data_IF_239114615680
#
_entry.id   IF_239114615680
#
_cell.length_a   1.000
_cell.length_b   1.000
_cell.length_c   1.000
_cell.angle_alpha   90.00
_cell.angle_beta   90.00
_cell.angle_gamma   90.00
#
_symmetry.space_group_name_H-M   'P 1'
#
loop_
_entity.id
_entity.type
_entity.pdbx_description
1 polymer ?
#
# COMPACT_ATOMS: atom_id res chain seq x y z
N UNK A 1 -2.98 10.74 14.01
CA UNK A 1 -1.58 11.25 13.05
C UNK A 1 -1.00 11.51 14.54
N UNK A 2 -0.01 10.69 15.03
CA UNK A 2 0.94 11.24 15.92
C UNK A 2 1.40 12.35 16.39
N UNK A 3 1.99 12.89 17.92
CA UNK A 3 1.91 14.48 17.40
C UNK A 3 3.73 14.93 16.81
N UNK A 4 4.46 13.20 17.10
CA UNK A 4 5.98 13.36 16.41
C UNK A 4 5.80 13.45 15.18
N UNK A 5 4.79 12.92 14.18
CA UNK A 5 4.40 13.31 12.65
C UNK A 5 4.56 14.57 12.74
N UNK A 6 3.17 15.21 13.06
CA UNK A 6 2.93 16.56 12.64
C UNK A 6 4.22 17.39 13.02
N UNK A 7 4.95 17.71 14.19
CA UNK A 7 6.53 18.37 14.31
C UNK A 7 7.14 17.79 13.14
N UNK A 8 7.44 16.69 12.58
CA UNK A 8 8.64 16.14 11.50
C UNK A 8 7.59 16.98 9.96
N UNK A 9 6.34 16.82 9.84
CA UNK A 9 6.21 17.39 9.26
C UNK A 9 5.88 19.06 9.44
N UNK A 10 6.13 19.76 9.99
CA UNK A 10 6.10 21.27 10.28
C UNK A 10 7.61 21.74 9.73
N UNK A 11 7.96 21.10 10.29
CA UNK A 11 9.67 21.44 10.21
C UNK A 11 10.20 20.89 8.91
N UNK A 12 9.82 19.93 8.35
CA UNK A 12 10.50 19.74 6.92
C UNK A 12 9.41 20.75 5.60
N UNK A 13 8.32 21.18 6.22
CA UNK A 13 7.43 21.98 5.57
C UNK A 13 7.99 23.62 5.56
N UNK A 14 8.47 24.05 6.20
CA UNK A 14 9.48 25.03 6.85
C UNK A 14 10.65 25.10 6.19
N UNK A 15 11.88 24.12 6.50
CA UNK A 15 12.61 24.11 5.59
C UNK A 15 12.57 24.17 4.10
N UNK A 16 11.69 23.91 3.44
CA UNK A 16 11.23 23.76 2.11
C UNK A 16 11.07 25.41 1.63
N UNK A 17 10.36 26.42 2.91
CA UNK A 17 10.00 27.42 2.22
C UNK A 17 8.15 27.02 1.89
N UNK A 18 7.45 26.07 2.32
CA UNK A 18 5.76 25.66 1.78
C UNK A 18 5.73 25.72 3.46
N UNK A 19 4.09 26.08 3.13
CA UNK A 19 2.82 26.03 4.46
C UNK A 19 2.56 24.68 4.40
N UNK A 20 2.51 24.24 5.53
CA UNK A 20 2.47 22.48 5.94
C UNK A 20 1.10 22.08 4.79
N UNK A 21 -0.01 22.59 4.25
CA UNK A 21 -0.77 22.42 3.30
C UNK A 21 -0.28 21.47 1.78
N UNK A 22 0.62 23.12 1.26
CA UNK A 22 1.11 22.81 0.26
C UNK A 22 2.17 21.50 -0.11
N UNK A 23 2.88 21.33 1.03
CA UNK A 23 4.27 20.45 1.73
C UNK A 23 3.83 18.97 1.35
N UNK A 24 2.31 18.67 2.47
CA UNK A 24 1.51 17.27 2.13
C UNK A 24 0.70 17.18 0.88
N UNK A 25 0.27 18.17 0.29
CA UNK A 25 -0.11 18.34 -1.17
C UNK A 25 1.36 17.57 -2.28
N UNK A 26 2.03 17.69 -2.03
CA UNK A 26 3.09 17.65 -2.59
C UNK A 26 4.17 16.46 -2.43
N UNK A 27 4.20 16.03 -1.04
CA UNK A 27 4.56 15.09 -0.74
C UNK A 27 3.18 13.55 -0.98
N UNK A 28 2.18 13.92 -1.26
CA UNK A 28 1.29 13.07 -1.67
C UNK A 28 1.19 13.41 -3.13
N UNK A 29 1.48 13.95 -4.22
CA UNK A 29 1.57 14.17 -5.27
C UNK A 29 2.96 13.46 -5.77
N UNK A 30 4.15 13.59 -4.90
CA UNK A 30 5.11 12.76 -5.41
C UNK A 30 5.26 11.53 -4.89
N UNK A 31 4.46 11.15 -4.19
CA UNK A 31 3.95 9.70 -4.00
C UNK A 31 3.46 9.05 -4.67
N UNK A 32 2.64 9.89 -5.58
CA UNK A 32 1.69 9.33 -6.42
C UNK A 32 2.02 9.52 -8.17
N UNK A 33 3.13 10.50 -8.22
CA UNK A 33 3.52 10.57 -9.31
C UNK A 33 5.05 9.51 -9.63
N UNK A 34 4.55 8.59 -10.62
CA UNK A 34 5.41 7.49 -10.81
C UNK A 34 7.02 7.50 -11.26
N UNK A 35 7.76 9.33 -11.24
CA UNK A 35 8.75 9.62 -11.58
C UNK A 35 9.59 10.01 -10.91
N UNK A 36 10.07 10.11 -9.29
CA UNK A 36 10.78 10.01 -8.03
C UNK A 36 11.65 9.20 -8.36
N UNK A 37 12.72 9.54 -7.46
CA UNK A 37 13.72 9.00 -7.40
C UNK A 37 13.99 8.65 -5.78
N UNK A 38 13.20 9.23 -4.70
CA UNK A 38 12.84 9.52 -3.87
C UNK A 38 11.81 8.79 -3.22
N UNK A 39 10.76 8.62 -4.14
CA UNK A 39 9.57 7.77 -3.49
C UNK A 39 10.29 6.29 -2.72
N UNK A 40 10.14 5.56 -1.61
CA UNK A 40 10.40 3.87 -1.32
C UNK A 40 10.70 3.48 -2.34
N UNK A 41 11.87 3.18 -2.98
CA UNK A 41 12.16 2.64 -4.35
C UNK A 41 11.27 1.08 -4.30
N UNK A 42 10.75 0.60 -5.32
CA UNK A 42 10.09 -0.61 -5.29
C UNK A 42 10.13 -1.67 -4.77
N UNK A 43 11.68 -1.53 -4.33
CA UNK A 43 11.93 -3.09 -3.78
C UNK A 43 12.37 -2.92 -2.11
N UNK A 44 11.56 -1.52 -1.86
CA UNK A 44 11.85 -1.00 0.40
C UNK A 44 10.50 -2.07 0.60
N UNK A 45 11.10 -2.48 1.67
CA UNK A 45 9.64 -3.18 2.52
C UNK A 45 8.32 -2.12 2.84
N UNK A 46 9.22 -0.70 2.95
CA UNK A 46 7.52 0.27 3.32
C UNK A 46 6.74 0.20 2.01
N UNK A 47 7.39 0.01 0.80
CA UNK A 47 6.50 0.10 -0.93
C UNK A 47 4.97 -1.15 -0.24
N UNK A 48 6.37 -2.25 0.27
CA UNK A 48 4.90 -3.37 0.59
C UNK A 48 3.85 -3.39 1.25
N UNK A 49 4.25 -2.80 2.46
CA UNK A 49 2.89 -1.81 3.41
C UNK A 49 2.53 -1.25 2.77
N UNK A 50 2.30 -0.14 2.11
CA UNK A 50 1.56 0.78 1.47
C UNK A 50 0.86 0.28 0.13
N UNK A 51 1.58 -0.51 -0.56
CA UNK A 51 0.94 -1.59 -1.71
C UNK A 51 -0.82 -2.56 -1.05
N UNK A 52 -0.11 -2.95 0.07
CA UNK A 52 -1.26 -3.86 0.29
C UNK A 52 -2.40 -3.11 0.79
N UNK A 53 -2.21 -1.82 1.45
CA UNK A 53 -3.08 -1.07 2.40
C UNK A 53 -3.36 -0.42 0.86
N UNK A 54 -2.85 -0.18 -0.06
CA UNK A 54 -3.58 0.51 -1.42
C UNK A 54 -4.48 -0.97 -1.97
N UNK A 55 -4.11 -1.75 -2.05
CA UNK A 55 -4.74 -3.19 -2.87
C UNK A 55 -5.66 -3.68 -2.10
N UNK A 56 -6.15 -3.08 -0.47
CA UNK A 56 -6.66 -3.92 0.16
C UNK A 56 -8.04 -3.10 0.04
N UNK A 57 -7.99 -1.88 0.29
CA UNK A 57 -8.91 -1.14 0.44
C UNK A 57 -9.06 0.14 -1.16
N UNK A 58 -8.13 0.33 -2.24
CA UNK A 58 -8.55 0.95 -3.00
C UNK A 58 -7.71 0.42 -4.31
N UNK A 59 -7.95 -0.76 -4.68
CA UNK A 59 -7.18 -1.62 -5.82
C UNK A 59 -7.17 -1.00 -6.90
N UNK A 60 -8.18 0.34 -7.41
CA UNK A 60 -8.40 1.00 -8.43
C UNK A 60 -7.33 2.00 -8.68
N UNK A 61 -6.95 2.57 -7.48
CA UNK A 61 -5.70 3.89 -7.69
C UNK A 61 -4.43 2.49 -8.14
N UNK A 62 -4.44 1.78 -8.08
CA UNK A 62 -3.17 0.82 -8.75
C UNK A 62 -2.98 1.29 -10.29
N UNK A 63 -2.08 1.84 -10.69
CA UNK A 63 -2.11 1.85 -12.46
C UNK A 63 -0.45 1.40 -12.51
N UNK A 64 -0.40 1.49 -14.00
CA UNK A 64 0.95 1.12 -14.66
C UNK A 64 1.06 -0.49 -14.35
N UNK A 65 2.54 -0.27 -13.52
CA UNK A 65 3.25 -1.62 -13.19
C UNK A 65 3.06 -1.94 -11.94
N UNK A 66 2.20 -0.84 -11.05
CA UNK A 66 1.62 -1.41 -9.83
C UNK A 66 0.34 -1.98 -9.94
N UNK A 67 -0.12 -1.50 -11.03
CA UNK A 67 -1.59 -2.75 -11.64
C UNK A 67 -1.15 -3.67 -12.08
N UNK A 68 0.06 -3.84 -12.81
CA UNK A 68 0.16 -5.24 -13.29
C UNK A 68 1.22 -6.13 -12.41
N UNK A 69 2.07 -5.66 -11.06
CA UNK A 69 2.28 -6.73 -9.40
C UNK A 69 1.17 -6.43 -9.08
N UNK A 70 -0.31 -6.00 -8.55
CA UNK A 70 -1.50 -6.37 -8.25
C UNK A 70 -2.04 -7.67 -8.99
N UNK A 71 -2.27 -8.03 -10.12
CA UNK A 71 -2.19 -8.82 -10.60
C UNK A 71 -1.59 -10.07 -10.67
N UNK A 72 -0.43 -10.31 -9.88
CA UNK A 72 0.78 -11.36 -9.91
C UNK A 72 0.30 -11.42 -8.41
N UNK A 73 0.11 -10.70 -7.82
CA UNK A 73 -0.69 -10.80 -6.09
C UNK A 73 -1.97 -11.69 -5.99
N UNK A 74 -2.57 -11.14 -7.23
CA UNK A 74 -3.88 -12.25 -7.55
C UNK A 74 -4.04 -13.37 -7.73
N UNK A 75 -3.03 -13.88 -8.50
CA UNK A 75 -2.74 -15.22 -8.37
C UNK A 75 -1.89 -16.21 -7.56
N UNK A 76 -1.17 -15.21 -6.51
CA UNK A 76 -0.56 -15.81 -4.64
C UNK A 76 -1.38 -15.95 -4.19
N UNK A 77 -2.54 -17.25 -4.12
CA UNK A 77 -3.39 -17.05 -2.91
C UNK A 77 -2.79 -17.21 -1.63
N UNK A 78 -1.39 -17.14 -1.61
CA UNK A 78 -1.39 -17.76 -0.03
C UNK A 78 -1.03 -16.02 0.35
N UNK A 79 -0.92 -15.60 -0.44
CA UNK A 79 -0.60 -13.55 0.20
C UNK A 79 -2.09 -13.36 1.01
N UNK A 80 -3.18 -14.07 1.10
CA UNK A 80 -4.24 -13.92 1.30
C UNK A 80 -4.99 -14.17 2.49
N UNK A 81 -5.87 -13.79 3.36
CA UNK A 81 -6.58 -14.28 4.10
C UNK A 81 -7.59 -14.20 4.05
N UNK A 82 -8.51 -15.70 4.31
CA UNK A 82 -10.04 -15.82 4.27
C UNK A 82 -10.22 -15.15 5.42
N UNK A 83 -11.51 -14.27 6.28
CA UNK A 83 -12.24 -14.25 7.38
C UNK A 83 -12.86 -16.02 7.35
N UNK A 84 -12.49 -16.92 8.39
CA UNK A 84 -13.36 -17.95 8.70
C UNK A 84 -15.03 -16.83 9.33
N UNK A 85 -15.87 -17.40 8.77
CA UNK A 85 -17.03 -17.17 9.12
C UNK A 85 -17.95 -18.16 10.54
N UNK A 86 -18.43 -17.64 11.59
CA UNK A 86 -19.05 -17.94 12.74
C UNK A 86 -19.79 -18.96 12.03
N UNK A 87 -20.62 -19.85 12.62
CA UNK A 87 -21.53 -20.26 12.84
C UNK A 87 -23.18 -19.45 13.08
N UNK A 88 -22.53 -18.54 14.24
CA UNK A 88 -23.52 -17.16 14.27
C UNK A 88 -24.10 -16.41 13.20
N UNK A 89 -22.78 -15.99 12.92
CA UNK A 89 -23.08 -15.13 11.30
C UNK A 89 -24.04 -15.90 10.04
N UNK A 90 -23.28 -17.08 9.81
CA UNK A 90 -24.04 -17.93 8.74
C UNK A 90 -25.52 -18.07 9.48
N UNK A 91 -25.76 -18.17 10.62
CA UNK A 91 -27.27 -18.19 10.97
C UNK A 91 -28.15 -16.91 10.68
N UNK A 92 -27.11 -15.56 11.13
CA UNK A 92 -27.51 -14.80 11.49
C UNK A 92 -27.62 -14.27 9.70
N UNK A 93 -27.02 -14.82 8.25
CA UNK A 93 -27.73 -14.33 6.95
C UNK A 93 -26.47 -13.55 6.77
N UNK A 94 -24.63 -13.30 7.51
CA UNK A 94 -24.39 -12.15 6.95
C UNK A 94 -23.18 -13.56 5.80
N UNK A 95 -22.74 -12.12 4.72
CA UNK A 95 -22.19 -12.60 3.85
C UNK A 95 -20.63 -12.85 4.14
N UNK A 96 -19.87 -13.67 4.02
CA UNK A 96 -18.72 -13.43 4.28
C UNK A 96 -17.67 -12.45 4.20
N UNK A 97 -16.80 -12.14 4.95
CA UNK A 97 -15.90 -11.26 5.17
C UNK A 97 -15.14 -11.37 3.67
N UNK A 98 -14.94 -10.01 3.05
CA UNK A 98 -13.79 -10.40 1.83
C UNK A 98 -12.50 -10.48 2.62
N UNK A 99 -11.92 -11.57 1.36
CA UNK A 99 -10.59 -11.87 1.33
C UNK A 99 -9.71 -10.14 1.45
N UNK A 100 -8.53 -10.32 2.22
CA UNK A 100 -7.88 -9.38 1.65
C UNK A 100 -6.12 -9.65 2.23
N UNK A 101 -4.89 -9.50 1.11
CA UNK A 101 -3.67 -9.66 1.53
C UNK A 101 -3.17 -9.29 2.76
N UNK A 102 -2.64 -10.34 3.39
CA UNK A 102 -1.77 -10.30 4.85
C UNK A 102 -0.05 -9.63 4.50
N UNK A 103 -0.15 -8.40 4.89
CA UNK A 103 1.82 -7.61 4.67
C UNK A 103 2.72 -8.31 4.79
N UNK A 104 2.19 -9.18 6.55
CA UNK A 104 3.65 -9.93 6.27
C UNK A 104 4.00 -10.95 5.63
N UNK A 105 3.17 -11.89 4.97
CA UNK A 105 3.12 -12.50 3.52
C UNK A 105 3.15 -12.32 2.79
N UNK A 106 2.88 -10.85 2.28
CA UNK A 106 3.35 -9.81 1.41
C UNK A 106 4.94 -9.62 1.58
N UNK A 107 5.28 -9.37 2.57
CA UNK A 107 6.41 -8.50 2.64
C UNK A 107 7.41 -9.75 2.36
N UNK A 108 7.17 -11.51 2.38
CA UNK A 108 8.29 -12.03 2.42
C UNK A 108 8.29 -12.42 0.97
N UNK A 109 6.69 -12.37 0.35
CA UNK A 109 6.95 -12.07 -1.18
C UNK A 109 7.34 -11.23 -2.08
N UNK A 110 7.77 -10.27 -1.54
CA UNK A 110 7.56 -8.75 -1.95
C UNK A 110 9.41 -8.75 -3.32
N UNK A 111 10.30 -9.45 -2.75
CA UNK A 111 11.32 -9.17 -3.58
C UNK A 111 11.05 -9.90 -4.65
N UNK A 112 10.73 -11.02 -4.22
CA UNK A 112 10.37 -11.97 -5.86
C UNK A 112 9.06 -10.90 -6.83
N UNK A 113 7.94 -10.58 -6.13
CA UNK A 113 6.77 -9.97 -7.07
C UNK A 113 7.55 -8.93 -7.86
N UNK A 114 8.45 -7.75 -7.09
CA UNK A 114 9.18 -6.74 -7.77
C UNK A 114 10.12 -6.87 -8.81
N UNK A 115 10.57 -8.35 -8.29
CA UNK A 115 11.71 -8.32 -9.62
C UNK A 115 10.91 -8.96 -10.89
N UNK A 116 9.77 -9.40 -10.99
CA UNK A 116 9.24 -9.93 -11.54
C UNK A 116 8.48 -8.69 -12.67
N UNK A 117 8.00 -7.73 -12.27
CA UNK A 117 7.92 -6.50 -12.80
C UNK A 117 8.81 -5.64 -12.90
N UNK A 118 9.57 -5.24 -12.08
CA UNK A 118 10.58 -3.81 -12.77
C UNK A 118 11.69 -3.93 -12.66
N UNK A 119 12.08 -5.53 -12.31
CA UNK A 119 13.65 -5.44 -12.99
C UNK A 119 13.92 -6.14 -14.99
N UNK A 120 12.19 -5.89 -15.60
CA UNK A 120 12.42 -6.68 -16.92
C UNK A 120 12.22 -5.16 -17.90
#
# INVERSE_FOLDING_TARGET
>A
MSPAVMAAAIVSAQKCGLSLREWLDRAVASLIADDHPEGAAPWAVQAADLFAQVANCSPELLHGRWALLYEHVLLDRDLWHQPEQTAQEINDGRLPGARYIVPARLRKAWPRLVSTVFCL
#
